data_IF_445821463454
#
_entry.id   IF_445821463454
#
_cell.length_a   1.000
_cell.length_b   1.000
_cell.length_c   1.000
_cell.angle_alpha   90.00
_cell.angle_beta   90.00
_cell.angle_gamma   90.00
#
_symmetry.space_group_name_H-M   'P 1'
#
loop_
_entity.id
_entity.type
_entity.pdbx_description
1 polymer ?
#
# COMPACT_ATOMS: atom_id res chain seq x y z
N UNK A 1 -12.73 -22.36 -10.55
CA UNK A 1 -11.64 -21.67 -11.15
C UNK A 1 -10.95 -20.51 -10.57
N UNK A 2 -9.92 -20.90 -10.00
CA UNK A 2 -9.30 -19.96 -9.22
C UNK A 2 -9.19 -18.99 -9.67
N UNK A 3 -9.00 -18.23 -8.82
CA UNK A 3 -8.58 -16.62 -8.98
C UNK A 3 -7.52 -16.27 -9.28
N UNK A 4 -6.70 -15.76 -10.16
CA UNK A 4 -5.44 -15.72 -10.53
C UNK A 4 -4.79 -14.80 -9.18
N UNK A 5 -4.08 -15.88 -8.46
CA UNK A 5 -2.90 -15.09 -7.04
C UNK A 5 -1.74 -14.64 -8.26
N UNK A 6 -2.19 -14.93 -9.08
CA UNK A 6 -0.16 -14.37 -10.08
C UNK A 6 -0.23 -12.74 -10.11
N UNK A 7 -1.41 -11.79 -9.61
CA UNK A 7 -1.32 -11.24 -9.27
C UNK A 7 -0.20 -10.20 -8.16
N UNK A 8 -0.45 -10.94 -7.24
CA UNK A 8 0.23 -11.28 -6.13
C UNK A 8 1.49 -11.62 -5.64
N UNK A 9 1.52 -12.96 -6.12
CA UNK A 9 3.03 -13.62 -6.10
C UNK A 9 4.27 -12.51 -6.47
N UNK A 10 4.21 -11.63 -7.28
CA UNK A 10 5.63 -10.65 -7.53
C UNK A 10 4.98 -9.52 -5.74
N UNK A 11 4.47 -9.52 -5.63
CA UNK A 11 4.31 -8.56 -4.33
C UNK A 11 5.13 -9.01 -3.49
N UNK A 12 5.19 -10.65 -2.77
CA UNK A 12 5.98 -11.25 -1.88
C UNK A 12 7.47 -10.66 -2.11
N UNK A 13 8.10 -10.96 -0.65
CA UNK A 13 9.23 -10.50 -0.30
C UNK A 13 9.61 -9.03 -0.29
N UNK A 14 11.05 -8.88 0.01
CA UNK A 14 11.39 -7.45 0.76
C UNK A 14 11.45 -6.64 -0.43
N UNK A 15 11.15 -5.46 0.54
CA UNK A 15 11.01 -3.73 -0.78
C UNK A 15 11.49 -2.82 -0.24
N UNK A 16 12.48 -2.41 -1.04
CA UNK A 16 13.13 -1.20 -0.94
C UNK A 16 12.44 0.14 -0.99
N UNK A 17 11.99 0.59 -0.33
CA UNK A 17 11.43 2.55 -0.79
C UNK A 17 12.06 3.52 0.29
N UNK A 18 11.34 4.36 -0.54
CA UNK A 18 11.95 5.86 0.01
C UNK A 18 10.16 6.90 0.44
N UNK A 19 9.84 7.46 1.28
CA UNK A 19 8.91 7.98 1.17
C UNK A 19 9.34 9.48 1.02
N UNK A 20 8.97 9.96 0.26
CA UNK A 20 9.20 11.19 -0.61
C UNK A 20 8.98 12.55 0.19
N UNK A 21 7.97 12.48 0.12
CA UNK A 21 7.09 13.73 0.68
C UNK A 21 6.63 13.62 2.43
N UNK A 22 6.96 13.89 3.55
CA UNK A 22 6.75 13.82 5.01
C UNK A 22 6.94 14.66 6.30
N UNK A 23 6.43 14.80 6.97
CA UNK A 23 6.87 15.95 8.02
C UNK A 23 8.57 15.75 8.04
N UNK A 24 9.15 15.04 7.94
CA UNK A 24 10.53 15.31 8.53
C UNK A 24 11.28 14.72 7.36
N UNK A 25 10.71 15.62 6.10
CA UNK A 25 11.22 15.10 4.42
C UNK A 25 11.24 13.91 4.64
N UNK A 26 12.36 13.46 3.01
CA UNK A 26 11.98 12.16 2.88
C UNK A 26 12.35 11.12 3.83
N UNK A 27 12.55 10.21 4.20
CA UNK A 27 12.94 8.82 4.67
C UNK A 27 12.86 7.36 3.95
N UNK A 28 13.52 6.36 4.73
CA UNK A 28 13.45 5.20 4.03
C UNK A 28 11.75 4.78 4.40
N UNK A 29 11.61 3.84 3.55
CA UNK A 29 10.27 2.82 4.05
C UNK A 29 10.47 1.75 2.99
N UNK A 30 10.66 0.75 4.26
CA UNK A 30 11.31 -0.54 3.74
C UNK A 30 10.06 -1.64 3.65
N UNK A 31 9.75 -2.84 3.50
CA UNK A 31 8.50 -3.01 3.62
C UNK A 31 8.44 -4.70 3.31
N UNK A 32 8.64 -5.49 4.03
CA UNK A 32 8.46 -7.26 3.49
C UNK A 32 7.09 -8.24 3.48
N UNK A 33 6.51 -8.28 2.53
CA UNK A 33 5.32 -9.16 2.39
C UNK A 33 5.86 -10.75 2.64
N UNK A 34 4.70 -11.20 2.84
CA UNK A 34 4.53 -12.85 3.19
C UNK A 34 3.36 -12.94 3.25
N UNK A 35 2.88 -14.09 2.40
CA UNK A 35 1.56 -14.82 2.18
C UNK A 35 0.99 -15.44 3.61
N UNK A 36 -0.04 -15.18 3.81
CA UNK A 36 -0.51 -15.80 5.67
C UNK A 36 -1.34 -17.15 5.26
N UNK A 37 -1.21 -17.50 6.78
CA UNK A 37 -2.53 -18.92 6.29
C UNK A 37 -4.12 -18.75 5.64
N UNK A 38 -4.41 -17.66 5.45
CA UNK A 38 -5.54 -17.33 5.36
C UNK A 38 -5.49 -16.77 3.99
N UNK A 39 -4.67 -16.70 3.18
CA UNK A 39 -4.34 -16.81 1.50
C UNK A 39 -4.30 -15.27 1.60
N UNK A 40 -4.42 -14.18 2.81
CA UNK A 40 -3.81 -12.93 2.58
C UNK A 40 -2.32 -12.38 2.82
N UNK A 41 -2.10 -11.45 2.22
CA UNK A 41 -0.37 -10.80 1.83
C UNK A 41 -0.32 -9.56 2.71
N UNK A 42 0.46 -10.17 3.89
CA UNK A 42 0.36 -8.91 4.75
C UNK A 42 2.08 -8.07 4.96
N UNK A 43 2.22 -7.31 5.23
CA UNK A 43 3.49 -6.26 5.29
C UNK A 43 3.51 -5.53 6.57
N UNK A 44 4.50 -4.98 6.74
CA UNK A 44 5.27 -4.35 7.94
C UNK A 44 6.22 -3.41 7.48
N UNK A 45 5.82 -2.28 7.38
CA UNK A 45 7.24 -0.83 7.32
C UNK A 45 7.34 0.14 8.55
N UNK A 46 8.22 -0.30 9.15
CA UNK A 46 8.91 0.08 10.42
C UNK A 46 8.97 1.81 10.17
N UNK A 47 8.60 2.91 10.76
CA UNK A 47 8.91 4.44 9.94
C UNK A 47 9.65 4.66 11.55
N UNK A 48 10.14 3.93 12.39
CA UNK A 48 10.77 3.98 13.87
C UNK A 48 9.48 4.43 14.86
N UNK A 49 8.46 5.53 14.29
CA UNK A 49 7.52 6.68 14.91
C UNK A 49 6.39 5.90 14.81
N UNK A 50 5.79 5.10 13.71
CA UNK A 50 4.80 4.15 13.47
C UNK A 50 5.09 3.18 13.14
N UNK A 51 4.46 2.56 13.19
CA UNK A 51 4.03 0.99 11.76
C UNK A 51 2.92 1.34 10.86
N UNK A 52 3.07 0.89 9.97
CA UNK A 52 2.48 1.14 8.86
C UNK A 52 2.04 -0.53 8.27
N UNK A 53 0.91 -1.22 8.75
CA UNK A 53 0.38 -2.67 8.14
C UNK A 53 -0.19 -2.37 7.13
N UNK A 54 0.12 -3.46 6.37
CA UNK A 54 -0.51 -3.39 5.08
C UNK A 54 -1.30 -4.81 4.96
N UNK A 55 -2.29 -4.80 4.42
CA UNK A 55 -2.98 -6.32 4.21
C UNK A 55 -3.91 -6.44 2.89
N UNK A 56 -3.44 -7.02 2.10
CA UNK A 56 -4.00 -7.68 0.82
C UNK A 56 -4.94 -8.91 0.87
N UNK A 57 -6.67 -8.26 0.76
CA UNK A 57 -7.52 -9.28 0.86
C UNK A 57 -8.46 -9.54 -0.64
N UNK A 58 -7.74 -10.26 -1.62
CA UNK A 58 -7.83 -10.16 -2.73
C UNK A 58 -8.20 -11.96 -3.19
N UNK A 59 -9.65 -12.14 -3.19
CA UNK A 59 -10.91 -13.06 -3.35
C UNK A 59 -11.50 -13.26 -4.67
N UNK A 60 -12.15 -14.00 -5.47
CA UNK A 60 -12.79 -14.38 -6.45
C UNK A 60 -13.68 -12.88 -6.44
N UNK A 61 -14.11 -12.81 -6.04
CA UNK A 61 -15.20 -11.07 -5.80
C UNK A 61 -15.10 -9.84 -4.89
N UNK A 62 -13.79 -10.45 -4.13
CA UNK A 62 -13.32 -9.00 -3.04
C UNK A 62 -11.83 -9.15 -3.66
N UNK A 63 -11.53 -7.73 -3.80
CA UNK A 63 -10.49 -7.80 -3.95
C UNK A 63 -10.35 -5.72 -3.03
N UNK A 64 -9.58 -5.75 -1.84
CA UNK A 64 -9.51 -5.22 -0.54
C UNK A 64 -7.66 -4.64 -0.66
N UNK A 65 -7.76 -3.58 -0.30
CA UNK A 65 -6.58 -3.24 0.95
C UNK A 65 -6.37 -2.72 1.79
N UNK A 66 -6.64 -3.62 3.21
CA UNK A 66 -5.99 -2.68 4.51
C UNK A 66 -5.24 -2.03 4.80
N UNK A 67 -5.05 -0.82 5.37
CA UNK A 67 -3.84 0.27 5.75
C UNK A 67 -3.88 0.10 7.36
N UNK A 68 -3.17 0.30 8.22
CA UNK A 68 -3.34 0.99 9.47
C UNK A 68 -1.93 1.60 9.83
N UNK A 69 -1.66 3.15 10.34
CA UNK A 69 -0.41 3.39 10.38
C UNK A 69 -1.03 3.51 12.13
N UNK A 70 -0.31 3.03 12.76
CA UNK A 70 0.09 2.81 14.38
C UNK A 70 0.61 4.44 14.89
N UNK A 71 0.56 5.75 14.30
CA UNK A 71 0.68 6.41 14.41
C UNK A 71 0.26 7.52 15.73
N UNK A 72 0.43 8.26 16.48
CA UNK A 72 -0.02 8.53 17.64
C UNK A 72 -1.26 7.49 18.39
N UNK A 73 -1.09 6.02 18.42
CA UNK A 73 -1.98 4.72 18.98
C UNK A 73 -3.25 4.73 18.49
N UNK A 74 -2.92 5.44 16.88
CA UNK A 74 -4.31 4.91 15.98
C UNK A 74 -4.26 3.77 15.67
N UNK A 75 -5.46 2.63 15.62
CA UNK A 75 -5.80 1.20 16.18
C UNK A 75 -6.78 0.62 15.23
N UNK A 76 -7.15 1.99 14.18
CA UNK A 76 -8.23 2.07 13.48
C UNK A 76 -7.64 2.06 11.38
N UNK A 77 -8.07 0.70 11.50
CA UNK A 77 -7.55 0.33 9.82
C UNK A 77 -8.18 1.13 8.71
N UNK A 78 -7.55 1.69 7.69
CA UNK A 78 -8.68 2.19 6.45
C UNK A 78 -8.51 1.25 5.80
N UNK A 79 -9.73 0.89 5.17
CA UNK A 79 -10.24 -0.23 4.05
C UNK A 79 -10.01 0.51 2.62
N UNK A 80 -9.69 0.25 1.75
CA UNK A 80 -9.50 0.75 0.41
C UNK A 80 -9.82 -0.27 -0.79
N UNK A 81 -11.28 -0.22 -1.38
CA UNK A 81 -11.22 -1.17 -2.32
C UNK A 81 -10.69 -1.06 -3.55
N UNK A 82 -10.32 -2.10 -4.69
CA UNK A 82 -9.87 -1.98 -6.12
C UNK A 82 -10.51 -1.05 -7.15
N UNK A 83 -9.90 -0.19 -7.25
CA UNK A 83 -10.33 0.46 -8.35
C UNK A 83 -10.06 0.49 -9.97
N UNK A 84 -9.20 -0.13 -10.04
CA UNK A 84 -9.04 -0.30 -11.39
C UNK A 84 -7.84 -1.81 -11.42
N UNK A 85 -8.41 -2.65 -12.13
CA UNK A 85 -7.43 -3.66 -12.70
C UNK A 85 -7.08 -3.99 -13.94
N UNK A 86 -5.73 -4.14 -14.19
CA UNK A 86 -5.14 -4.15 -15.32
C UNK A 86 -4.19 -5.83 -15.47
N UNK A 87 -4.04 -5.90 -16.66
CA UNK A 87 -2.90 -7.16 -16.71
C UNK A 87 -1.96 -7.07 -15.94
N UNK A 88 -1.35 -5.58 -15.84
CA UNK A 88 -0.15 -4.94 -15.61
C UNK A 88 -0.18 -3.94 -14.35
N UNK A 89 -1.56 -3.59 -13.64
CA UNK A 89 -1.56 -2.55 -12.80
C UNK A 89 -2.54 -2.84 -12.38
N UNK A 90 -2.63 -2.79 -10.66
CA UNK A 90 -3.68 -2.87 -9.61
C UNK A 90 -4.07 -1.44 -8.66
N UNK A 91 -5.16 -1.03 -8.65
CA UNK A 91 -4.92 -0.19 -7.89
C UNK A 91 -6.31 0.01 -7.02
N UNK A 92 -5.69 0.80 -5.90
CA UNK A 92 -7.12 0.86 -4.40
C UNK A 92 -6.98 1.99 -4.11
N UNK A 93 -8.28 2.63 -3.91
CA UNK A 93 -8.44 3.78 -3.08
C UNK A 93 -9.86 3.72 -2.18
N UNK A 94 -9.49 4.51 -1.32
CA UNK A 94 -10.58 4.68 -0.57
C UNK A 94 -11.94 4.96 -1.32
N UNK A 95 -12.98 5.25 -1.04
CA UNK A 95 -14.39 5.11 -1.70
C UNK A 95 -14.78 6.50 -1.68
N UNK A 96 -13.99 7.44 -1.81
CA UNK A 96 -14.08 9.14 -2.15
C UNK A 96 -12.66 9.33 -2.64
N UNK A 97 -11.93 9.05 -3.41
CA UNK A 97 -10.70 8.73 -3.76
C UNK A 97 -9.72 10.15 -3.06
N UNK A 98 -10.27 10.62 -1.72
CA UNK A 98 -9.40 11.74 -1.48
C UNK A 98 -8.78 11.73 -0.42
N UNK A 99 -8.22 10.34 0.19
CA UNK A 99 -7.86 10.33 1.67
C UNK A 99 -6.26 8.88 0.65
N UNK A 100 -6.46 8.30 0.58
CA UNK A 100 -5.27 7.17 -0.20
C UNK A 100 -5.45 6.82 -1.32
N UNK A 101 -4.65 6.24 -1.83
CA UNK A 101 -4.61 5.55 -3.26
C UNK A 101 -2.89 4.94 -3.15
N UNK A 102 -3.10 3.31 -3.36
CA UNK A 102 -2.04 2.67 -3.75
C UNK A 102 -2.18 2.03 -4.94
N UNK A 103 -0.67 1.88 -5.56
CA UNK A 103 -1.01 1.40 -6.96
C UNK A 103 0.48 0.27 -6.57
N UNK A 104 0.21 -0.74 -7.51
CA UNK A 104 1.22 -1.67 -8.07
C UNK A 104 1.05 -1.33 -9.61
N UNK A 105 2.44 -1.41 -9.77
CA UNK A 105 2.29 -1.73 -11.61
C UNK A 105 3.52 -2.14 -11.83
N UNK A 106 3.25 -3.14 -12.69
CA UNK A 106 4.94 -3.53 -13.59
C UNK A 106 5.44 -2.63 -14.34
N UNK A 107 6.89 -3.06 -14.29
CA UNK A 107 7.84 -2.44 -15.01
C UNK A 107 8.59 -3.55 -15.53
N UNK A 108 9.55 -3.06 -16.59
CA UNK A 108 10.65 -3.71 -17.59
C UNK A 108 11.38 -4.51 -16.91
N UNK A 109 11.87 -4.08 -15.41
CA UNK A 109 13.00 -5.05 -14.79
C UNK A 109 12.17 -5.16 -12.76
N UNK A 110 10.99 -5.56 -13.02
CA UNK A 110 9.87 -5.94 -11.90
C UNK A 110 8.65 -5.30 -11.33
N UNK A 111 8.87 -4.25 -10.11
CA UNK A 111 7.69 -4.03 -9.86
C UNK A 111 7.81 -2.60 -9.61
N UNK A 112 6.31 -1.75 -9.25
CA UNK A 112 6.35 -0.56 -8.72
C UNK A 112 4.94 -0.57 -7.96
N UNK A 113 5.89 -0.46 -6.45
CA UNK A 113 4.61 -0.27 -5.48
C UNK A 113 4.67 1.75 -4.86
N UNK A 114 3.43 2.48 -5.68
CA UNK A 114 3.15 3.73 -5.09
C UNK A 114 2.14 4.26 -4.23
N UNK A 115 2.65 4.60 -2.79
CA UNK A 115 1.82 5.17 -2.14
C UNK A 115 1.10 6.62 -2.34
N UNK A 116 0.22 6.80 -2.25
CA UNK A 116 -0.21 8.67 -2.36
C UNK A 116 -1.60 8.58 -1.82
N UNK A 117 -0.75 9.49 -0.54
CA UNK A 117 -1.88 9.93 0.60
C UNK A 117 -2.83 11.63 -0.37
N UNK A 118 -3.29 11.87 -0.34
CA UNK A 118 -4.48 12.65 -0.38
C UNK A 118 -5.07 13.34 0.53
N UNK A 119 -4.28 14.69 0.86
CA UNK A 119 -4.98 15.16 2.10
C UNK A 119 -6.13 16.19 1.70
N UNK A 120 -7.61 15.84 2.50
CA UNK A 120 -8.80 17.32 2.16
C UNK A 120 -7.91 18.46 2.40
N UNK A 121 -8.19 19.42 1.49
CA UNK A 121 -7.45 20.88 1.38
C UNK A 121 -7.87 21.44 2.60
N UNK A 122 -7.20 20.97 4.05
CA UNK A 122 -7.57 22.17 5.12
C UNK A 122 -6.17 22.46 5.19
N UNK A 123 -6.35 23.75 5.07
CA UNK A 123 -4.99 24.92 5.59
C UNK A 123 -4.05 23.60 5.82
N UNK A 124 -2.87 23.98 5.20
CA UNK A 124 -1.43 24.14 5.35
C UNK A 124 -0.80 23.39 6.31
N UNK A 125 -0.94 21.88 6.68
CA UNK A 125 0.68 20.95 7.09
C UNK A 125 -0.40 19.82 6.96
N UNK A 126 -0.55 18.91 6.12
CA UNK A 126 -0.56 17.24 5.89
C UNK A 126 0.20 16.97 4.87
N UNK A 127 1.48 16.34 4.96
CA UNK A 127 2.07 15.60 3.73
C UNK A 127 1.58 14.23 3.76
N UNK A 128 1.55 14.30 2.12
CA UNK A 128 1.13 12.95 1.59
C UNK A 128 2.51 11.99 1.57
N UNK A 129 2.57 10.95 2.53
CA UNK A 129 3.47 9.61 1.72
C UNK A 129 3.50 9.33 0.24
N UNK A 130 4.73 9.62 -0.56
CA UNK A 130 4.80 8.61 -1.94
C UNK A 130 6.00 7.92 -1.46
N UNK A 131 5.46 6.59 -1.61
CA UNK A 131 6.87 6.09 -1.22
C UNK A 131 6.53 4.98 -2.89
N UNK A 132 8.35 5.04 -3.32
CA UNK A 132 8.43 4.03 -4.49
C UNK A 132 9.39 3.19 -3.98
N UNK A 133 9.19 1.82 -4.52
CA UNK A 133 9.25 0.69 -3.94
C UNK A 133 9.59 -0.03 -5.65
N UNK A 134 10.86 -0.59 -4.92
CA UNK A 134 11.37 -1.34 -5.87
C UNK A 134 12.03 -3.15 -5.46
N UNK A 135 11.53 -3.95 -6.39
CA UNK A 135 12.01 -5.07 -6.43
C UNK A 135 13.40 -5.03 -6.76
#
# INVERSE_FOLDING_TARGET
MSADNTLLEPLQGCWQGRAIKTPRGPLPYSICFELQNDNTLYGVADLNVSHHHWRFYLEEDMNQLSFISTFAGNETPLYLSTSQVGSDHLTFSTVDGQYLQVQVQQQKEGYRFTIKVKGKELSETHQGIYAFITT
#
